data_IF_866451862779
#
_entry.id   IF_866451862779
#
_cell.length_a   1.000
_cell.length_b   1.000
_cell.length_c   1.000
_cell.angle_alpha   90.00
_cell.angle_beta   90.00
_cell.angle_gamma   90.00
#
_symmetry.space_group_name_H-M   'P 1'
#
loop_
_entity.id
_entity.type
_entity.pdbx_description
1 polymer ?
#
# COMPACT_ATOMS: atom_id res chain seq x y z
N UNK A 1 0.18 4.40 -19.55
CA UNK A 1 0.88 4.56 -18.19
C UNK A 1 1.07 3.94 -17.00
N UNK A 2 0.23 2.42 -16.99
CA UNK A 2 0.51 1.38 -16.31
C UNK A 2 1.60 0.82 -16.97
N UNK A 3 2.01 0.55 -17.97
CA UNK A 3 2.80 -0.20 -18.48
C UNK A 3 4.37 0.39 -18.12
N UNK A 4 4.40 1.35 -18.33
CA UNK A 4 5.59 2.81 -17.72
C UNK A 4 6.31 2.66 -16.68
N UNK A 5 5.16 2.73 -15.33
CA UNK A 5 5.12 2.25 -14.36
C UNK A 5 5.54 0.81 -14.11
N UNK A 6 5.50 -0.17 -14.67
CA UNK A 6 6.35 -1.25 -14.54
C UNK A 6 7.57 -1.52 -14.66
N UNK A 7 7.90 -1.03 -15.91
CA UNK A 7 9.08 -1.06 -16.49
C UNK A 7 10.09 -0.34 -15.65
N UNK A 8 9.31 0.71 -15.19
CA UNK A 8 10.35 1.49 -14.25
C UNK A 8 10.59 1.08 -12.60
N UNK A 9 9.43 0.05 -11.99
CA UNK A 9 9.60 -0.68 -11.06
C UNK A 9 10.62 -2.02 -11.63
N UNK A 10 10.73 -2.91 -12.70
CA UNK A 10 11.56 -3.74 -12.78
C UNK A 10 13.24 -3.52 -12.60
N UNK A 11 13.30 -2.52 -13.77
CA UNK A 11 14.78 -1.67 -13.60
C UNK A 11 15.22 -1.47 -12.64
N UNK A 12 14.66 -0.68 -11.79
CA UNK A 12 15.31 0.14 -10.24
C UNK A 12 15.14 -1.02 -9.47
N UNK A 13 14.51 -2.34 -9.61
CA UNK A 13 14.61 -3.25 -8.63
C UNK A 13 16.47 -3.97 -8.89
N UNK A 14 16.12 -4.08 -10.51
CA UNK A 14 17.70 -5.27 -11.07
C UNK A 14 18.53 -4.39 -10.83
N UNK A 15 18.77 -2.76 -10.97
CA UNK A 15 19.75 -1.69 -10.53
C UNK A 15 20.12 -2.08 -9.29
N UNK A 16 19.44 -2.62 -8.24
CA UNK A 16 19.87 -2.65 -6.94
C UNK A 16 20.05 -3.68 -6.65
N UNK A 17 19.92 -4.67 -7.18
CA UNK A 17 19.73 -6.48 -6.98
C UNK A 17 21.39 -6.43 -7.54
N UNK A 18 21.86 -5.68 -8.79
CA UNK A 18 22.77 -5.68 -9.84
C UNK A 18 24.00 -4.90 -8.98
N UNK A 19 23.89 -4.40 -7.25
CA UNK A 19 24.87 -3.77 -6.98
C UNK A 19 25.01 -2.45 -7.12
N UNK A 20 24.29 -1.70 -7.88
CA UNK A 20 24.82 0.01 -7.92
C UNK A 20 24.08 0.80 -7.27
N UNK A 21 25.01 2.16 -7.40
CA UNK A 21 24.38 3.02 -5.96
C UNK A 21 23.31 3.82 -6.23
N UNK A 22 22.40 4.41 -5.56
CA UNK A 22 21.25 5.03 -6.37
C UNK A 22 21.90 5.90 -6.97
N UNK A 23 23.21 6.95 -6.91
CA UNK A 23 23.58 7.70 -8.00
C UNK A 23 24.10 7.34 -9.68
N UNK A 24 24.36 5.84 -9.22
CA UNK A 24 24.70 5.31 -10.46
C UNK A 24 23.81 4.24 -10.85
N UNK A 25 22.40 4.15 -10.61
CA UNK A 25 21.29 3.67 -10.88
C UNK A 25 20.34 4.86 -11.78
N UNK A 26 20.45 6.15 -10.84
CA UNK A 26 19.78 6.69 -11.29
C UNK A 26 20.15 7.41 -12.81
N UNK A 27 21.78 7.47 -13.18
CA UNK A 27 21.90 7.85 -14.27
C UNK A 27 22.07 6.71 -15.39
N UNK A 28 21.89 5.75 -15.09
CA UNK A 28 21.20 4.83 -15.67
C UNK A 28 19.66 4.35 -16.07
N UNK A 29 18.78 4.93 -15.10
CA UNK A 29 17.48 5.02 -15.52
C UNK A 29 17.61 6.56 -16.49
N UNK A 30 18.16 7.89 -16.40
CA UNK A 30 18.05 8.76 -17.13
C UNK A 30 18.56 8.16 -18.46
N UNK A 31 19.51 7.36 -18.30
CA UNK A 31 19.56 6.86 -19.73
C UNK A 31 18.71 5.83 -20.50
N UNK A 32 17.71 5.39 -19.74
CA UNK A 32 17.13 4.57 -20.64
C UNK A 32 15.46 4.85 -20.47
N UNK A 33 15.33 6.27 -19.77
CA UNK A 33 14.06 6.78 -19.66
C UNK A 33 13.92 7.91 -19.98
N UNK A 34 14.69 8.81 -20.10
CA UNK A 34 14.79 9.98 -20.46
C UNK A 34 13.94 11.04 -20.06
N UNK A 35 13.41 11.67 -20.42
CA UNK A 35 12.21 12.69 -19.83
C UNK A 35 11.47 11.80 -18.85
N UNK A 36 10.94 10.85 -19.09
CA UNK A 36 10.39 9.98 -18.30
C UNK A 36 10.64 9.14 -16.75
N UNK A 37 12.40 9.47 -16.69
CA UNK A 37 12.94 9.49 -15.39
C UNK A 37 12.46 10.03 -13.79
N UNK A 38 12.33 9.03 -13.39
CA UNK A 38 11.78 9.23 -11.75
C UNK A 38 13.04 10.03 -11.32
N UNK A 39 12.59 11.07 -10.60
CA UNK A 39 13.35 12.78 -10.09
C UNK A 39 14.39 11.38 -8.75
N UNK A 40 15.83 12.30 -8.97
CA UNK A 40 16.80 11.57 -8.06
C UNK A 40 16.30 11.18 -6.18
N UNK A 41 15.36 12.01 -6.10
CA UNK A 41 14.91 11.99 -4.30
C UNK A 41 14.11 10.67 -4.87
N UNK A 42 13.22 10.20 -5.62
CA UNK A 42 12.55 8.95 -5.74
C UNK A 42 13.32 7.88 -5.57
N UNK A 43 14.82 7.86 -6.51
CA UNK A 43 15.41 6.86 -6.57
C UNK A 43 16.37 6.55 -5.49
N UNK A 44 16.86 7.63 -4.96
CA UNK A 44 17.31 7.53 -2.92
C UNK A 44 16.27 6.78 -2.45
N UNK A 45 14.83 7.55 -2.31
CA UNK A 45 14.27 6.93 -1.11
C UNK A 45 13.39 5.47 -1.65
N UNK A 46 13.66 4.79 -2.86
CA UNK A 46 13.62 3.59 -3.28
C UNK A 46 14.46 2.53 -2.84
N UNK A 47 15.97 3.24 -2.77
CA UNK A 47 17.16 2.69 -2.61
C UNK A 47 16.78 2.00 -0.96
N UNK A 48 16.91 3.31 0.15
CA UNK A 48 16.55 3.12 1.40
C UNK A 48 15.22 1.98 1.00
N UNK A 49 14.31 2.09 0.72
CA UNK A 49 13.20 1.27 0.82
C UNK A 49 13.44 -0.12 0.59
N UNK A 50 14.22 -0.34 -0.14
CA UNK A 50 14.87 -1.82 -0.86
C UNK A 50 16.08 -2.37 0.67
N UNK A 51 16.63 -1.53 1.28
CA UNK A 51 17.68 -1.87 2.28
C UNK A 51 17.25 -1.85 3.35
N UNK A 52 15.50 -1.71 4.17
CA UNK A 52 15.10 -1.66 4.99
C UNK A 52 13.96 -3.05 4.80
N UNK A 53 13.60 -3.33 3.26
CA UNK A 53 12.65 -4.41 2.99
C UNK A 53 11.39 -3.85 3.00
N UNK A 54 10.83 -2.77 3.10
CA UNK A 54 9.82 -1.94 3.34
C UNK A 54 9.17 -1.62 2.12
N UNK A 55 9.54 -2.44 0.96
CA UNK A 55 9.17 -1.72 -0.11
C UNK A 55 7.93 -2.77 -0.20
N UNK A 56 7.28 -3.50 0.58
CA UNK A 56 5.89 -4.27 0.69
C UNK A 56 4.78 -3.67 -0.27
N UNK A 57 3.53 -3.72 -0.80
CA UNK A 57 2.75 -3.25 -1.17
C UNK A 57 2.27 -2.62 -0.13
N UNK A 58 2.02 -1.01 -0.24
CA UNK A 58 1.00 -0.48 1.36
C UNK A 58 -0.27 -1.46 1.57
N UNK A 59 -0.09 -1.46 2.98
CA UNK A 59 -1.05 -2.25 3.33
C UNK A 59 -2.50 -1.63 2.85
N UNK A 60 -3.47 -1.39 2.15
CA UNK A 60 -4.51 -0.47 2.02
C UNK A 60 -5.40 -0.30 3.19
N UNK A 61 -5.97 0.80 2.77
CA UNK A 61 -6.63 1.19 4.46
C UNK A 61 -7.18 -0.55 4.69
N UNK A 62 -6.87 -0.68 6.35
CA UNK A 62 -7.60 -1.75 6.78
C UNK A 62 -8.95 -1.67 6.78
N UNK A 63 -9.64 -2.70 6.32
CA UNK A 63 -11.17 -2.57 6.40
C UNK A 63 -11.38 -3.44 7.78
N UNK A 64 -12.68 -3.39 8.41
CA UNK A 64 -12.94 -3.07 9.96
C UNK A 64 -13.76 -4.44 10.00
N UNK A 65 -14.47 -4.71 8.87
CA UNK A 65 -15.54 -5.58 8.39
C UNK A 65 -14.95 -6.15 7.16
N UNK A 66 -15.47 -7.75 6.90
CA UNK A 66 -15.11 -8.55 6.00
C UNK A 66 -16.21 -8.05 4.53
N UNK A 67 -15.66 -8.51 3.50
CA UNK A 67 -16.77 -8.28 2.55
C UNK A 67 -18.12 -9.10 3.26
N UNK A 68 -17.65 -10.61 3.07
CA UNK A 68 -18.38 -11.74 3.32
C UNK A 68 -19.31 -11.28 4.35
N UNK A 69 -18.95 -10.69 5.60
CA UNK A 69 -20.07 -10.27 6.71
C UNK A 69 -21.18 -8.97 6.33
N UNK A 70 -20.62 -7.95 5.06
CA UNK A 70 -21.22 -6.76 4.99
C UNK A 70 -22.07 -7.50 3.75
N UNK A 71 -22.21 -8.51 3.65
CA UNK A 71 -23.06 -9.31 2.40
C UNK A 71 -24.18 -10.05 3.27
N UNK A 72 -23.43 -10.75 4.24
CA UNK A 72 -25.02 -11.39 4.97
C UNK A 72 -25.84 -10.70 5.45
N UNK A 73 -25.22 -9.50 5.96
CA UNK A 73 -26.07 -8.15 6.75
C UNK A 73 -26.94 -7.87 5.38
N UNK A 74 -26.71 -7.34 4.61
CA UNK A 74 -27.11 -6.56 3.56
C UNK A 74 -28.41 -7.99 2.82
N UNK A 75 -28.17 -9.45 3.03
CA UNK A 75 -29.01 -10.10 2.43
C UNK A 75 -30.14 -10.02 3.85
N UNK A 76 -29.76 -10.29 4.90
CA UNK A 76 -30.63 -10.48 6.18
C UNK A 76 -32.12 -9.35 6.05
N UNK A 77 -31.01 -7.52 5.86
CA UNK A 77 -31.92 -6.58 6.05
C UNK A 77 -32.13 -6.03 4.88
N UNK A 78 -33.06 -6.79 2.97
CA UNK A 78 -32.85 -5.83 2.13
C UNK A 78 -33.50 -4.78 1.79
N UNK A 79 -33.70 -3.54 2.80
CA UNK A 79 -34.87 -3.21 2.86
C UNK A 79 -34.16 -1.90 3.77
N UNK A 80 -33.10 -1.62 4.50
CA UNK A 80 -32.64 -0.76 5.19
C UNK A 80 -31.51 -0.46 4.50
N UNK A 81 -31.04 1.09 4.90
CA UNK A 81 -30.56 1.67 3.68
C UNK A 81 -28.66 1.33 5.07
N UNK A 82 -27.64 2.03 4.46
CA UNK A 82 -26.58 2.22 5.11
C UNK A 82 -26.28 2.59 6.01
N UNK A 83 -27.19 3.24 6.66
CA UNK A 83 -26.89 4.10 8.12
C UNK A 83 -27.13 3.43 9.30
N UNK A 84 -28.35 2.03 9.07
CA UNK A 84 -28.83 1.23 10.07
C UNK A 84 -27.03 0.35 10.25
N UNK A 85 -26.66 -0.20 9.16
CA UNK A 85 -25.18 -0.59 9.75
C UNK A 85 -24.35 0.43 10.99
N UNK A 86 -24.71 1.72 11.05
CA UNK A 86 -23.32 2.15 11.71
C UNK A 86 -24.48 2.45 12.76
N UNK A 87 -25.46 1.80 13.56
CA UNK A 87 -26.70 2.28 14.34
C UNK A 87 -26.53 0.28 15.11
N UNK A 88 -26.22 -0.51 14.56
CA UNK A 88 -25.49 -1.58 15.43
C UNK A 88 -24.92 -1.34 16.99
N UNK A 89 -25.21 -1.64 18.16
CA UNK A 89 -24.55 -1.44 19.19
C UNK A 89 -23.60 -1.93 18.90
N UNK A 90 -22.27 -1.51 19.65
CA UNK A 90 -20.71 -1.52 19.75
C UNK A 90 -20.71 -3.15 19.82
N UNK A 91 -19.36 -2.79 18.97
CA UNK A 91 -19.01 -4.56 18.76
C UNK A 91 -18.62 -4.97 20.65
N UNK A 92 -18.30 -5.93 20.51
CA UNK A 92 -17.76 -6.89 22.22
C UNK A 92 -16.27 -6.00 22.61
N UNK A 93 -15.97 -5.35 22.20
CA UNK A 93 -14.36 -4.67 22.59
C UNK A 93 -14.63 -3.07 23.13
N UNK A 94 -15.80 -3.21 23.53
CA UNK A 94 -16.11 -2.29 24.41
C UNK A 94 -16.67 -2.83 26.48
N UNK A 95 -15.21 -3.38 26.39
CA UNK A 95 -14.70 -3.90 27.33
C UNK A 95 -14.03 -2.29 28.27
N UNK A 96 -14.02 -2.35 28.81
CA UNK A 96 -12.91 -1.07 29.66
C UNK A 96 -12.08 -1.52 29.72
N UNK A 97 -10.80 -0.50 29.33
CA UNK A 97 -9.61 -0.50 29.63
C UNK A 97 -8.93 0.32 31.01
N UNK A 98 -9.86 -0.18 31.79
CA UNK A 98 -10.04 0.35 33.47
C UNK A 98 -9.45 -0.93 34.17
N UNK A 99 -9.09 -2.12 33.30
CA UNK A 99 -8.85 -3.28 34.38
C UNK A 99 -7.25 -3.78 34.40
N UNK A 100 -6.44 -2.93 33.75
CA UNK A 100 -4.84 -3.11 33.92
C UNK A 100 -4.43 -2.33 35.10
N UNK A 101 -4.62 -2.28 36.42
CA UNK A 101 -3.85 -2.46 37.72
C UNK A 101 -4.82 -2.98 38.70
#
# INVERSE_FOLDING_TARGET
>A
MAELSSHIKHVRLHEFESGHSASEAYRNLCRVFGSETPSVLSVYSWFEGFRSGTEEPRSGRPTTISLDELKKLAEQQPCEGVRWLLAVPDPPWTMDCDLLE
#
